data_IF_307473221329
#
_entry.id   IF_307473221329
#
_cell.length_a   1.000
_cell.length_b   1.000
_cell.length_c   1.000
_cell.angle_alpha   90.00
_cell.angle_beta   90.00
_cell.angle_gamma   90.00
#
_symmetry.space_group_name_H-M   'P 1'
#
loop_
_entity.id
_entity.type
_entity.pdbx_description
1 polymer ?
#
# COMPACT_ATOMS: atom_id res chain seq x y z
N UNK A 1 9.03 -6.90 -7.08
CA UNK A 1 8.95 -5.79 -6.12
C UNK A 1 7.06 -6.46 -5.65
N UNK A 2 7.12 -6.04 -4.55
CA UNK A 2 5.43 -6.71 -4.07
C UNK A 2 5.07 -5.22 -2.75
N UNK A 3 4.03 -4.81 -3.01
CA UNK A 3 3.59 -4.25 -1.69
C UNK A 3 2.23 -4.49 -0.85
N UNK A 4 2.14 -4.62 0.00
CA UNK A 4 1.26 -4.69 1.36
C UNK A 4 0.60 -4.03 1.80
N UNK A 5 -1.16 -3.97 2.01
CA UNK A 5 -1.78 -2.95 2.48
C UNK A 5 -2.35 -3.87 3.25
N UNK A 6 -2.83 -2.88 4.98
CA UNK A 6 -3.77 -3.68 5.92
C UNK A 6 -4.55 -2.53 6.25
N UNK A 7 -6.19 -3.32 5.79
CA UNK A 7 -7.07 -2.49 5.80
C UNK A 7 -7.33 -1.91 7.62
N UNK A 8 -6.80 -2.76 7.92
CA UNK A 8 -7.20 -3.03 9.69
C UNK A 8 -6.68 -1.56 10.33
N UNK A 9 -5.20 -2.13 10.47
CA UNK A 9 -4.02 -0.92 10.52
C UNK A 9 -4.29 0.48 10.12
N UNK A 10 -4.95 0.88 8.30
CA UNK A 10 -4.85 1.80 8.11
C UNK A 10 -6.00 2.61 8.83
N UNK A 11 -5.89 4.22 8.58
CA UNK A 11 -6.55 5.16 9.73
C UNK A 11 -6.86 6.14 8.68
N UNK A 12 -6.81 5.86 7.41
CA UNK A 12 -7.35 6.66 6.48
C UNK A 12 -7.15 8.00 6.66
N UNK A 13 -5.55 8.11 6.24
CA UNK A 13 -5.17 9.32 6.38
C UNK A 13 -4.55 10.08 5.28
N UNK A 14 -4.65 9.06 4.22
CA UNK A 14 -4.95 9.19 2.09
C UNK A 14 -3.93 10.15 1.85
N UNK A 15 -2.33 9.54 2.55
CA UNK A 15 -1.34 10.77 2.03
C UNK A 15 -0.73 9.57 0.81
N UNK A 16 -1.14 8.17 0.88
CA UNK A 16 -0.65 7.42 -0.01
C UNK A 16 -1.27 7.15 -1.16
N UNK A 17 -2.55 7.71 -1.26
CA UNK A 17 -3.15 8.21 -2.83
C UNK A 17 -2.66 9.35 -3.47
N UNK A 18 -1.64 10.48 -2.17
CA UNK A 18 -1.11 11.25 -2.90
C UNK A 18 -0.09 10.89 -3.62
N UNK A 19 0.70 9.90 -2.92
CA UNK A 19 1.79 9.38 -3.53
C UNK A 19 1.92 8.77 -4.82
N UNK A 20 0.80 7.69 -5.11
CA UNK A 20 0.71 6.98 -5.71
C UNK A 20 -0.75 6.65 -6.02
N UNK A 21 -1.00 7.15 -8.03
CA UNK A 21 -2.47 6.22 -8.38
C UNK A 21 -3.12 5.37 -7.93
N UNK A 22 -2.39 3.89 -7.80
CA UNK A 22 -2.67 2.72 -7.40
C UNK A 22 -3.59 3.03 -6.02
N UNK A 23 -3.54 3.60 -5.27
CA UNK A 23 -4.37 3.78 -4.13
C UNK A 23 -5.62 4.55 -3.92
N UNK A 24 -6.90 4.00 -4.17
CA UNK A 24 -7.78 5.44 -4.06
C UNK A 24 -8.43 5.48 -2.39
N UNK A 25 -9.39 6.39 -2.38
CA UNK A 25 -10.22 7.19 -1.73
C UNK A 25 -11.08 6.70 -1.05
N UNK A 26 -11.84 5.22 -0.27
CA UNK A 26 -13.48 4.97 -0.10
C UNK A 26 -13.59 6.12 0.90
N UNK A 27 -14.10 6.58 0.83
CA UNK A 27 -14.72 7.63 2.13
C UNK A 27 -16.26 7.04 2.43
N UNK A 28 -16.50 6.05 2.01
CA UNK A 28 -17.50 5.05 2.66
C UNK A 28 -17.57 4.21 3.80
N UNK A 29 -16.26 3.70 3.76
CA UNK A 29 -15.16 3.19 4.75
C UNK A 29 -14.39 4.09 5.39
N UNK A 30 -13.58 4.99 5.01
CA UNK A 30 -13.27 5.60 5.70
C UNK A 30 -11.23 5.58 5.45
N UNK A 31 -11.26 4.49 4.17
CA UNK A 31 -10.07 4.07 4.44
C UNK A 31 -9.48 4.40 2.67
N UNK A 32 -8.43 3.92 2.30
CA UNK A 32 -7.74 3.50 1.18
C UNK A 32 -8.11 2.32 0.69
N UNK A 33 -7.87 2.04 -0.79
CA UNK A 33 -8.21 0.84 -1.43
C UNK A 33 -6.78 0.78 -2.36
N UNK A 34 -6.27 -0.64 -2.08
CA UNK A 34 -5.04 -0.82 -2.82
C UNK A 34 -5.51 -1.59 -4.35
N UNK A 35 -5.61 -0.62 -5.38
CA UNK A 35 -5.98 -1.68 -6.78
C UNK A 35 -5.69 -2.27 -7.15
N UNK A 36 -5.95 -3.51 -7.80
CA UNK A 36 -5.42 -4.75 -8.55
C UNK A 36 -4.65 -5.60 -7.32
N UNK A 37 -5.28 -5.30 -6.55
CA UNK A 37 -4.68 -6.32 -5.84
C UNK A 37 -5.15 -7.16 -5.03
N UNK A 38 -4.71 -8.50 -4.28
CA UNK A 38 -5.60 -9.77 -3.99
C UNK A 38 -5.54 -9.68 -2.84
N UNK A 39 -6.59 -9.92 -1.94
CA UNK A 39 -6.74 -10.31 -0.83
C UNK A 39 -6.17 -11.71 -0.01
N UNK A 40 -5.21 -11.38 0.57
CA UNK A 40 -3.74 -13.02 0.89
C UNK A 40 -3.88 -13.33 2.35
N UNK A 41 -4.97 -12.53 3.05
CA UNK A 41 -5.28 -12.35 4.48
C UNK A 41 -6.48 -11.32 4.67
N UNK A 42 -7.46 -11.80 6.05
CA UNK A 42 -8.60 -11.23 6.33
C UNK A 42 -8.14 -9.68 6.19
N UNK A 43 -8.03 -8.46 5.30
CA UNK A 43 -8.01 -7.23 5.68
C UNK A 43 -6.61 -6.91 4.75
N UNK A 44 -5.75 -7.89 4.35
CA UNK A 44 -4.63 -7.70 3.77
C UNK A 44 -4.49 -8.24 2.71
N UNK A 45 -4.73 -6.90 1.81
CA UNK A 45 -4.13 -6.56 0.14
C UNK A 45 -2.84 -6.44 -0.09
N UNK A 46 -2.31 -7.75 -1.97
CA UNK A 46 -0.75 -7.59 -1.92
C UNK A 46 -1.38 -7.13 -3.01
N UNK A 47 0.19 -6.49 -3.97
CA UNK A 47 -0.30 -6.06 -5.29
C UNK A 47 1.59 -6.15 -5.87
N UNK A 48 1.70 -6.94 -7.39
CA UNK A 48 2.95 -7.22 -7.57
C UNK A 48 2.84 -5.11 -8.22
N UNK A 49 4.32 -4.42 -7.79
CA UNK A 49 4.79 -3.23 -8.06
C UNK A 49 5.00 -3.44 -9.73
N UNK A 50 4.92 -2.48 -10.57
CA UNK A 50 5.30 -2.09 -12.03
C UNK A 50 6.73 -1.64 -11.94
N UNK A 51 7.77 -2.25 -12.68
CA UNK A 51 8.91 -1.12 -12.40
C UNK A 51 9.12 0.53 -12.71
N UNK A 52 8.40 0.82 -13.25
CA UNK A 52 7.93 2.11 -13.38
C UNK A 52 7.32 3.04 -12.21
N UNK A 53 6.65 2.14 -11.16
CA UNK A 53 6.33 2.96 -10.09
C UNK A 53 7.07 2.26 -8.98
N UNK A 54 8.00 1.72 -9.09
CA UNK A 54 8.99 1.60 -7.58
C UNK A 54 9.24 2.60 -6.22
N UNK A 55 9.31 3.80 -7.16
CA UNK A 55 9.40 5.22 -6.31
C UNK A 55 8.30 5.33 -5.53
N UNK A 56 7.30 5.47 -6.32
CA UNK A 56 5.91 5.85 -5.89
C UNK A 56 5.37 5.14 -4.77
N UNK A 57 5.33 3.81 -4.70
CA UNK A 57 5.08 2.69 -4.21
C UNK A 57 5.58 2.97 -2.74
N UNK A 58 7.54 3.27 -2.67
CA UNK A 58 8.24 3.23 -1.34
C UNK A 58 7.63 4.35 -0.99
N UNK A 59 7.47 5.48 -1.72
CA UNK A 59 6.85 7.06 -1.04
C UNK A 59 5.33 6.53 -0.27
N UNK A 60 4.65 6.53 -1.12
CA UNK A 60 3.08 5.90 -0.58
C UNK A 60 3.32 4.92 0.83
N UNK A 61 4.45 4.30 0.96
CA UNK A 61 4.83 3.21 2.18
C UNK A 61 5.15 4.70 2.81
N UNK A 62 6.65 5.33 2.66
CA UNK A 62 6.68 5.96 3.58
C UNK A 62 5.84 6.91 4.76
N UNK A 63 5.37 7.49 3.66
CA UNK A 63 4.44 8.65 4.12
C UNK A 63 3.37 8.25 5.07
N UNK A 64 3.06 6.60 5.21
CA UNK A 64 1.80 6.26 5.73
C UNK A 64 2.50 6.23 7.95
N UNK A 65 1.40 7.40 8.07
CA UNK A 65 1.79 7.46 10.20
C UNK A 65 1.61 6.44 10.58
N UNK A 66 1.28 4.93 10.38
CA UNK A 66 0.98 4.16 11.08
C UNK A 66 1.47 2.61 10.68
N UNK A 67 2.07 2.43 9.63
CA UNK A 67 3.37 1.48 9.01
C UNK A 67 1.97 0.74 8.28
N UNK A 68 0.50 0.94 8.16
CA UNK A 68 0.11 -0.21 7.41
C UNK A 68 0.18 -0.33 5.67
N UNK A 69 1.08 -0.27 5.26
CA UNK A 69 1.76 -0.38 3.86
C UNK A 69 3.61 -0.56 3.74
N UNK A 70 3.59 -1.95 3.98
CA UNK A 70 4.77 -2.62 3.81
C UNK A 70 5.36 -3.25 1.45
N UNK A 71 6.58 -2.23 1.89
CA UNK A 71 6.88 -2.98 0.68
C UNK A 71 8.43 -4.08 0.72
N UNK A 72 8.49 -5.30 -0.27
CA UNK A 72 9.20 -6.22 -0.11
C UNK A 72 9.60 -5.81 -1.58
N UNK A 73 10.93 -5.95 -2.06
CA UNK A 73 11.95 -6.17 -3.37
C UNK A 73 11.49 -7.74 -3.61
N UNK A 74 12.48 -8.00 -5.32
CA UNK A 74 12.13 -9.29 -5.83
C UNK A 74 12.71 -10.53 -5.10
N UNK A 75 13.99 -10.20 -3.57
CA UNK A 75 14.12 -11.35 -3.23
C UNK A 75 13.31 -11.70 -1.79
N UNK A 76 12.41 -10.46 -1.76
CA UNK A 76 11.30 -10.98 -0.66
C UNK A 76 12.00 -10.48 1.17
N UNK A 77 13.12 -9.49 0.60
CA UNK A 77 13.11 -8.59 1.95
C UNK A 77 12.30 -7.56 1.96
N UNK A 78 11.94 -7.15 3.09
CA UNK A 78 11.84 -6.00 3.52
C UNK A 78 12.36 -4.54 3.57
N UNK A 79 11.76 -3.67 2.61
CA UNK A 79 12.60 -2.53 2.17
C UNK A 79 11.69 -1.55 3.29
N UNK A 80 10.66 -1.96 3.03
CA UNK A 80 9.64 -0.01 4.00
C UNK A 80 8.62 -1.14 4.89
N UNK A 81 8.48 -0.71 6.33
CA UNK A 81 7.49 -1.10 7.03
C UNK A 81 5.77 -0.14 6.70
#
# INVERSE_FOLDING_TARGET
MKIEYDEDTCIGMFQCVAEWDAFEEDKSKGKAVLEDSEEVEDGVFVREVPEDAELDAKFAARTCPVDAITVYDDDGEQLIP
#
